data_IF_547355506444
#
_entry.id   IF_547355506444
#
_cell.length_a   1.000
_cell.length_b   1.000
_cell.length_c   1.000
_cell.angle_alpha   90.00
_cell.angle_beta   90.00
_cell.angle_gamma   90.00
#
_symmetry.space_group_name_H-M   'P 1'
#
loop_
_entity.id
_entity.type
_entity.pdbx_description
1 polymer ?
#
# COMPACT_ATOMS: atom_id res chain seq x y z
N UNK A 1 -5.87 -1.79 3.28
CA UNK A 1 -4.67 -0.69 4.04
C UNK A 1 -3.61 -1.20 4.54
N UNK A 2 -2.96 -0.29 4.22
CA UNK A 2 -1.41 -1.12 4.41
C UNK A 2 -1.17 -1.81 6.08
N UNK A 3 -1.63 -1.45 6.94
CA UNK A 3 -1.76 -2.00 8.40
C UNK A 3 -2.19 -3.75 7.67
N UNK A 4 -3.93 -3.51 7.38
CA UNK A 4 -4.01 -4.74 6.56
C UNK A 4 -2.99 -5.73 6.32
N UNK A 5 -2.84 -5.09 5.41
CA UNK A 5 -1.54 -5.98 4.34
C UNK A 5 -0.11 -6.01 5.69
N UNK A 6 -0.13 -5.73 6.49
CA UNK A 6 1.38 -6.14 7.55
C UNK A 6 0.27 -7.05 8.39
N UNK A 7 -0.61 -7.59 8.77
CA UNK A 7 -1.24 -7.80 9.58
C UNK A 7 -1.65 -9.29 8.86
N UNK A 8 -2.14 -9.16 7.42
CA UNK A 8 -1.89 -10.95 6.95
C UNK A 8 -0.45 -11.62 6.47
N UNK A 9 0.63 -10.15 6.75
CA UNK A 9 1.90 -10.82 5.97
C UNK A 9 2.59 -11.64 8.03
N UNK A 10 2.00 -10.76 8.49
CA UNK A 10 2.35 -11.14 9.97
C UNK A 10 1.89 -12.56 10.49
N UNK A 11 0.57 -12.55 10.03
CA UNK A 11 -0.09 -14.16 9.95
C UNK A 11 0.05 -15.38 9.36
N UNK A 12 0.81 -14.82 8.15
CA UNK A 12 1.52 -15.90 7.18
C UNK A 12 2.69 -16.23 7.47
N UNK A 13 3.29 -15.30 7.67
CA UNK A 13 4.73 -15.51 8.43
C UNK A 13 5.18 -15.30 9.91
N UNK A 14 4.30 -15.33 10.88
CA UNK A 14 4.50 -15.03 12.18
C UNK A 14 5.28 -14.05 12.75
N UNK A 15 6.13 -13.53 11.92
CA UNK A 15 7.00 -12.35 12.19
C UNK A 15 7.45 -11.34 10.72
N UNK A 16 7.10 -10.07 10.97
CA UNK A 16 7.43 -9.19 10.29
C UNK A 16 8.72 -9.49 9.71
N UNK A 17 9.98 -9.65 10.33
CA UNK A 17 11.54 -9.78 10.56
C UNK A 17 11.64 -10.45 9.41
N UNK A 18 10.74 -11.48 9.19
CA UNK A 18 11.18 -12.39 8.10
C UNK A 18 11.01 -11.90 6.43
N UNK A 19 10.07 -10.66 6.48
CA UNK A 19 10.06 -9.52 4.85
C UNK A 19 11.79 -8.83 4.61
N UNK A 20 11.88 -9.68 3.80
CA UNK A 20 13.11 -9.48 2.99
C UNK A 20 13.02 -8.27 2.01
N UNK A 21 12.33 -7.76 1.23
CA UNK A 21 11.57 -6.65 0.58
C UNK A 21 10.07 -6.51 0.39
N UNK A 22 9.77 -5.46 0.39
CA UNK A 22 8.70 -4.61 -0.36
C UNK A 22 9.05 -4.63 -1.98
N UNK A 23 8.16 -5.90 -2.71
CA UNK A 23 9.00 -5.66 -4.11
C UNK A 23 7.96 -4.56 -5.38
N UNK A 24 6.83 -4.93 -4.63
CA UNK A 24 5.45 -3.97 -5.52
C UNK A 24 4.48 -3.44 -4.72
N UNK A 25 4.06 -2.40 -4.89
CA UNK A 25 2.90 -1.81 -3.96
C UNK A 25 1.67 -1.29 -5.19
N UNK A 26 0.67 -1.85 -5.52
CA UNK A 26 -0.38 -0.76 -6.40
C UNK A 26 -1.45 -0.56 -5.64
N UNK A 27 -2.09 0.34 -5.86
CA UNK A 27 -2.80 1.44 -4.76
C UNK A 27 -4.15 1.75 -5.97
N UNK A 28 -5.35 1.48 -5.23
CA UNK A 28 -6.50 1.83 -6.18
C UNK A 28 -7.06 3.16 -5.23
N UNK A 29 -7.33 4.59 -5.39
CA UNK A 29 -7.47 5.31 -4.43
C UNK A 29 -9.27 5.82 -5.45
N UNK A 30 -10.28 5.83 -4.63
CA UNK A 30 -11.57 6.03 -5.03
C UNK A 30 -11.64 7.81 -5.30
N UNK A 31 -11.77 8.46 -6.07
CA UNK A 31 -11.55 9.84 -6.38
C UNK A 31 -12.05 10.07 -7.19
N UNK A 32 -12.56 11.09 -6.92
CA UNK A 32 -13.30 12.13 -8.18
C UNK A 32 -12.70 12.52 -9.63
N UNK A 33 -13.00 12.99 -10.97
CA UNK A 33 -12.34 12.75 -12.28
C UNK A 33 -11.21 13.50 -12.13
N UNK A 34 -11.84 14.60 -11.39
CA UNK A 34 -10.51 16.09 -11.22
C UNK A 34 -9.46 15.76 -10.10
N UNK A 35 -9.55 14.80 -9.37
CA UNK A 35 -8.42 14.26 -8.69
C UNK A 35 -6.92 13.61 -9.07
N UNK A 36 -5.52 14.39 -8.97
CA UNK A 36 -4.84 13.75 -9.68
C UNK A 36 -3.56 13.25 -8.31
N UNK A 37 -3.88 13.81 -7.11
CA UNK A 37 -2.90 13.47 -6.72
C UNK A 37 -3.10 11.94 -5.42
N UNK A 38 -3.49 10.17 -6.56
CA UNK A 38 -3.72 9.34 -5.78
C UNK A 38 -2.26 9.07 -5.48
N UNK A 39 -0.54 9.18 -6.17
CA UNK A 39 0.72 9.03 -5.50
C UNK A 39 0.76 10.15 -4.40
N UNK A 40 0.25 10.55 -3.75
CA UNK A 40 0.21 11.50 -2.36
C UNK A 40 -0.56 10.50 -1.58
N UNK A 41 -1.71 9.86 -1.65
CA UNK A 41 -2.28 9.30 -0.77
C UNK A 41 -1.92 7.57 -0.78
N UNK A 42 -1.21 7.07 -1.75
CA UNK A 42 -0.46 5.69 -1.44
C UNK A 42 0.78 5.99 -0.75
N UNK A 43 1.76 7.35 -0.63
CA UNK A 43 2.19 7.60 0.29
C UNK A 43 2.67 7.09 1.75
N UNK A 44 1.17 7.27 2.19
CA UNK A 44 1.03 6.76 3.50
C UNK A 44 1.18 5.46 4.02
N UNK A 45 0.69 4.69 2.98
CA UNK A 45 1.02 3.10 2.48
C UNK A 45 2.96 2.92 2.48
N UNK A 46 3.75 3.59 1.16
CA UNK A 46 4.67 3.24 1.00
C UNK A 46 5.91 4.04 2.16
N UNK A 47 5.41 5.00 2.95
CA UNK A 47 5.98 5.39 3.91
C UNK A 47 5.85 4.47 5.16
N UNK A 48 4.82 3.91 5.46
CA UNK A 48 4.56 2.89 6.80
C UNK A 48 5.29 1.79 6.47
N UNK A 49 5.44 1.24 5.30
CA UNK A 49 6.61 0.21 4.71
C UNK A 49 7.95 0.49 5.06
N UNK A 50 8.29 1.65 4.27
CA UNK A 50 9.78 2.16 4.80
C UNK A 50 10.14 2.71 6.08
N UNK A 51 9.40 3.21 6.84
CA UNK A 51 9.36 2.79 8.41
C UNK A 51 10.12 1.59 9.29
N UNK A 52 9.18 0.72 8.55
CA UNK A 52 8.99 -0.59 8.94
C UNK A 52 10.42 -1.64 8.88
N UNK A 53 10.88 -1.37 7.23
CA UNK A 53 11.17 -1.97 7.01
C UNK A 53 12.77 -1.57 6.48
N UNK A 54 13.03 -0.42 6.72
CA UNK A 54 13.88 1.09 5.72
C UNK A 54 13.57 1.41 4.88
N UNK A 55 14.38 2.59 4.13
CA UNK A 55 14.17 2.93 3.05
C UNK A 55 14.21 1.89 1.87
N UNK A 56 15.50 1.12 2.04
CA UNK A 56 16.08 0.33 0.98
C UNK A 56 15.26 -1.12 1.07
N UNK A 57 14.72 -1.83 1.88
CA UNK A 57 13.88 -2.86 1.65
C UNK A 57 12.29 -2.59 1.99
N UNK A 58 12.00 -1.52 2.47
CA UNK A 58 10.57 -1.02 2.54
C UNK A 58 9.89 -0.24 1.07
N UNK A 59 10.69 0.31 0.40
CA UNK A 59 10.21 0.97 -0.96
C UNK A 59 10.50 -0.34 -2.12
N UNK A 60 9.43 -0.05 -2.91
CA UNK A 60 9.16 -1.04 -4.37
C UNK A 60 9.14 -0.37 -5.20
N UNK A 61 8.60 -0.91 -6.60
CA UNK A 61 7.77 -0.26 -7.65
C UNK A 61 6.49 -0.05 -6.95
N UNK A 62 6.06 1.36 -7.46
CA UNK A 62 4.70 1.31 -7.32
C UNK A 62 3.32 2.09 -8.18
N UNK A 63 2.65 1.46 -8.48
CA UNK A 63 0.94 2.20 -9.43
C UNK A 63 0.10 2.74 -8.31
N UNK A 64 -0.15 4.26 -8.51
CA UNK A 64 -1.33 5.08 -7.72
C UNK A 64 -2.30 5.03 -8.86
N UNK A 65 -3.64 4.41 -8.98
CA UNK A 65 -4.54 4.82 -9.54
C UNK A 65 -5.88 5.34 -9.15
N UNK A 66 -6.61 5.90 -9.92
CA UNK A 66 -7.83 6.46 -9.83
C UNK A 66 -8.72 5.06 -10.31
N UNK A 67 -9.71 5.26 -9.25
CA UNK A 67 -11.19 4.33 -8.92
C UNK A 67 -11.99 5.26 -9.43
N UNK A 68 -13.23 4.60 -9.91
CA UNK A 68 -14.62 5.44 -9.61
C UNK A 68 -15.58 5.16 -8.72
N UNK A 69 -14.83 4.09 -7.94
CA UNK A 69 -16.04 3.07 -6.97
C UNK A 69 -14.83 2.01 -6.36
N UNK A 70 -15.19 1.75 -5.46
CA UNK A 70 -14.17 0.51 -5.08
C UNK A 70 -15.12 -0.47 -4.15
N UNK A 71 -15.17 -1.91 -4.35
CA UNK A 71 -15.95 -2.85 -3.21
C UNK A 71 -15.87 -2.44 -1.48
N UNK A 72 -17.32 -2.55 -1.28
CA UNK A 72 -18.13 -2.12 0.04
C UNK A 72 -17.66 -0.16 -0.16
N UNK A 73 -17.48 0.44 -1.06
CA UNK A 73 -17.14 1.72 -0.70
C UNK A 73 -15.98 2.33 0.11
N UNK A 74 -15.38 1.66 -0.29
CA UNK A 74 -13.94 1.81 0.37
C UNK A 74 -12.86 2.89 -0.20
N UNK A 75 -12.68 4.13 0.21
CA UNK A 75 -11.71 5.04 0.07
C UNK A 75 -10.19 4.01 -0.86
N UNK A 76 -9.61 3.78 -0.50
CA UNK A 76 -8.41 3.03 -0.80
C UNK A 76 -8.40 1.87 -1.02
N UNK A 77 -7.86 1.03 -1.61
CA UNK A 77 -7.33 -0.68 -2.21
C UNK A 77 -6.28 -0.74 -1.80
N UNK A 78 -5.22 -1.59 -1.87
CA UNK A 78 -4.09 -1.69 -2.06
C UNK A 78 -3.67 -2.96 -1.80
N UNK A 79 -2.65 -3.41 -2.76
CA UNK A 79 -2.56 -5.14 -3.15
C UNK A 79 -0.42 -5.17 -2.98
N UNK A 80 -0.15 -6.33 -2.59
CA UNK A 80 1.54 -6.26 -3.10
C UNK A 80 1.64 -7.59 -3.27
#
# INVERSE_FOLDING_TARGET
>A
TGLALLSTIRAALGSLDRVKRVVKTLGFVNSANDFVDQPKVINGCSELFAELFGTENGVGARSALPSNTLPGGIAVEIEM
#
